data_IF_595293983080
#
_entry.id   IF_595293983080
#
_cell.length_a   1.000
_cell.length_b   1.000
_cell.length_c   1.000
_cell.angle_alpha   90.00
_cell.angle_beta   90.00
_cell.angle_gamma   90.00
#
_symmetry.space_group_name_H-M   'P 1'
#
loop_
_entity.id
_entity.type
_entity.pdbx_description
1 polymer ?
#
# COMPACT_ATOMS: atom_id res chain seq x y z
N UNK A 1 -17.02 4.63 -19.39
CA UNK A 1 -15.52 4.10 -19.06
C UNK A 1 -15.16 4.39 -17.69
N UNK A 2 -15.42 5.77 -17.20
CA UNK A 2 -15.16 6.38 -16.08
C UNK A 2 -16.19 6.14 -14.80
N UNK A 3 -16.90 5.89 -15.08
CA UNK A 3 -18.18 5.25 -14.03
C UNK A 3 -17.28 3.80 -13.24
N UNK A 4 -16.69 2.98 -13.52
CA UNK A 4 -16.14 2.28 -13.09
C UNK A 4 -14.50 2.35 -12.22
N UNK A 5 -14.15 3.81 -12.25
CA UNK A 5 -12.92 4.45 -11.80
C UNK A 5 -13.49 5.23 -10.31
N UNK A 6 -14.84 5.13 -10.47
CA UNK A 6 -15.62 5.83 -9.15
C UNK A 6 -16.36 5.01 -8.35
N UNK A 7 -16.59 4.02 -8.62
CA UNK A 7 -17.36 2.74 -7.90
C UNK A 7 -17.03 2.20 -6.63
N UNK A 8 -17.70 1.36 -5.66
CA UNK A 8 -16.85 1.08 -4.21
C UNK A 8 -15.84 0.57 -4.56
N UNK A 9 -15.82 -0.21 -5.46
CA UNK A 9 -14.11 -1.36 -5.64
C UNK A 9 -12.89 -0.07 -6.17
N UNK A 10 -12.80 1.14 -6.84
CA UNK A 10 -12.25 2.05 -6.86
C UNK A 10 -11.96 2.87 -5.66
N UNK A 11 -12.77 2.92 -5.41
CA UNK A 11 -12.49 3.78 -3.58
C UNK A 11 -12.14 2.71 -2.97
N UNK A 12 -12.27 1.63 -3.02
CA UNK A 12 -11.45 0.56 -1.71
C UNK A 12 -10.38 0.31 -2.00
N UNK A 13 -9.72 0.53 -3.31
CA UNK A 13 -8.51 0.66 -3.90
C UNK A 13 -7.53 1.62 -3.47
N UNK A 14 -8.30 2.84 -3.10
CA UNK A 14 -7.87 4.16 -3.13
C UNK A 14 -7.45 4.29 -1.62
N UNK A 15 -8.46 3.46 -0.86
CA UNK A 15 -8.50 3.83 0.56
C UNK A 15 -7.30 2.85 1.08
N UNK A 16 -7.09 1.37 -0.05
CA UNK A 16 -5.97 0.26 0.41
C UNK A 16 -4.55 0.84 0.17
N UNK A 17 -4.62 2.03 -0.99
CA UNK A 17 -3.45 2.35 -0.92
C UNK A 17 -2.65 3.60 0.12
N UNK A 18 -4.13 4.45 0.14
CA UNK A 18 -3.71 5.24 1.43
C UNK A 18 -3.27 4.63 2.16
N UNK A 19 -3.67 3.86 2.53
CA UNK A 19 -3.13 3.01 4.08
C UNK A 19 -2.24 2.06 3.94
N UNK A 20 -1.54 1.46 2.83
CA UNK A 20 -0.53 0.96 2.39
C UNK A 20 1.02 2.22 2.60
N UNK A 21 0.61 4.04 1.90
CA UNK A 21 1.52 4.84 2.31
C UNK A 21 1.28 5.34 3.40
N UNK A 22 0.40 5.14 4.16
CA UNK A 22 0.71 5.59 5.87
C UNK A 22 1.56 4.63 6.54
N UNK A 23 1.26 3.75 6.30
CA UNK A 23 2.82 2.25 6.80
C UNK A 23 3.94 2.75 5.91
N UNK A 24 4.19 2.81 5.16
CA UNK A 24 5.67 2.92 4.49
C UNK A 24 5.87 4.61 4.86
N UNK A 25 5.19 5.75 5.22
CA UNK A 25 5.85 6.64 5.56
C UNK A 25 5.89 6.38 7.54
N UNK A 26 5.24 5.91 8.13
CA UNK A 26 5.60 5.52 9.45
C UNK A 26 7.03 4.55 9.65
N UNK A 27 7.27 3.82 8.41
CA UNK A 27 8.19 3.22 8.99
C UNK A 27 9.62 3.90 8.42
N UNK A 28 9.35 5.02 7.07
CA UNK A 28 10.59 5.94 7.15
C UNK A 28 10.77 7.11 8.18
N UNK A 29 9.56 7.32 8.98
CA UNK A 29 10.21 8.67 10.01
C UNK A 29 10.55 7.69 11.20
N UNK A 30 10.40 6.18 11.12
CA UNK A 30 10.78 5.20 12.74
C UNK A 30 12.22 5.29 11.94
N UNK A 31 13.31 4.69 11.58
CA UNK A 31 14.11 3.87 10.66
C UNK A 31 14.56 4.52 9.55
N UNK A 32 14.12 5.77 8.97
CA UNK A 32 15.00 5.99 7.34
C UNK A 32 14.55 5.19 6.33
N UNK A 33 15.45 5.53 5.15
CA UNK A 33 14.98 4.74 4.09
C UNK A 33 15.45 3.33 3.86
N UNK A 34 16.04 2.61 4.74
CA UNK A 34 16.72 1.70 4.99
C UNK A 34 15.30 0.91 5.73
N UNK A 35 14.45 1.26 6.89
CA UNK A 35 13.63 0.57 7.45
C UNK A 35 12.26 0.20 6.46
N UNK A 36 12.31 1.18 5.63
CA UNK A 36 10.97 0.55 4.46
C UNK A 36 11.14 -0.95 4.16
N UNK A 37 9.95 -1.76 4.59
CA UNK A 37 9.89 -2.89 4.04
C UNK A 37 8.39 -3.14 3.58
N UNK A 38 8.14 -3.34 2.46
CA UNK A 38 7.08 -3.99 1.87
C UNK A 38 6.52 -5.33 2.39
N UNK A 39 7.26 -6.22 3.32
CA UNK A 39 6.68 -7.57 3.76
C UNK A 39 6.24 -7.36 4.90
N UNK A 40 7.19 -5.75 5.55
CA UNK A 40 6.44 -5.64 7.23
C UNK A 40 5.14 -5.03 6.79
N UNK A 41 4.91 -4.29 5.67
CA UNK A 41 3.61 -3.26 5.38
C UNK A 41 2.77 -4.71 5.05
N UNK A 42 2.60 -5.20 4.71
CA UNK A 42 1.49 -6.42 4.23
C UNK A 42 1.37 -6.98 5.25
N UNK A 43 1.85 -7.59 6.31
CA UNK A 43 1.96 -8.40 7.12
C UNK A 43 1.30 -7.47 8.29
N UNK A 44 1.45 -6.45 8.54
CA UNK A 44 0.34 -5.18 9.27
C UNK A 44 -1.21 -4.98 8.94
N UNK A 45 -1.04 -5.34 7.59
CA UNK A 45 -2.26 -5.15 6.75
C UNK A 45 -3.50 -6.86 6.60
N UNK A 46 -2.70 -7.57 7.10
CA UNK A 46 -2.90 -8.99 7.08
C UNK A 46 -3.40 -9.57 5.64
N UNK A 47 -1.86 -8.74 4.76
CA UNK A 47 -1.83 -9.18 3.48
C UNK A 47 -0.51 -10.19 3.18
N UNK A 48 -0.37 -10.78 2.00
CA UNK A 48 0.51 -11.32 1.77
C UNK A 48 1.34 -10.26 1.00
N UNK A 49 2.67 -10.82 0.82
CA UNK A 49 3.93 -9.43 0.18
C UNK A 49 3.46 -9.31 -1.14
N UNK A 50 3.19 -10.37 -1.89
CA UNK A 50 2.95 -10.33 -3.61
C UNK A 50 1.64 -9.56 -3.75
N UNK A 51 0.71 -9.61 -3.24
CA UNK A 51 -0.93 -8.73 -2.86
C UNK A 51 -0.46 -6.91 -2.70
N UNK A 52 0.73 -6.61 -2.74
CA UNK A 52 0.95 -5.29 -2.28
C UNK A 52 1.53 -4.67 -4.06
N UNK A 53 2.16 -5.84 -4.77
CA UNK A 53 2.36 -5.56 -6.44
C UNK A 53 0.69 -4.98 -6.97
N UNK A 54 -0.13 -5.29 -6.52
CA UNK A 54 -1.50 -5.06 -7.08
C UNK A 54 -1.72 -3.32 -6.99
N UNK A 55 -1.33 -2.88 -6.27
CA UNK A 55 -1.37 -1.19 -5.84
C UNK A 55 0.39 -0.43 -6.22
N UNK A 56 0.93 -1.05 -6.24
CA UNK A 56 2.27 -0.22 -6.54
C UNK A 56 3.31 -1.37 -7.78
N UNK A 57 3.72 -0.76 -8.58
CA UNK A 57 4.45 -1.39 -9.63
C UNK A 57 5.95 -1.96 -8.96
N UNK A 58 6.18 -1.12 -7.81
CA UNK A 58 7.86 -0.83 -7.33
C UNK A 58 7.70 -0.78 -6.17
N UNK A 59 8.70 -1.13 -5.27
CA UNK A 59 9.09 -0.60 -3.90
C UNK A 59 9.36 1.14 -3.89
N UNK A 60 10.17 1.10 -4.64
CA UNK A 60 10.90 2.26 -5.36
C UNK A 60 10.07 3.84 -5.60
#
# INVERSE_FOLDING_TARGET
MERAQQGPRARYREQTRAEIKNLALRQLAEGGGGALALTRIAKEMGLSGPALYRYFASRD
#
